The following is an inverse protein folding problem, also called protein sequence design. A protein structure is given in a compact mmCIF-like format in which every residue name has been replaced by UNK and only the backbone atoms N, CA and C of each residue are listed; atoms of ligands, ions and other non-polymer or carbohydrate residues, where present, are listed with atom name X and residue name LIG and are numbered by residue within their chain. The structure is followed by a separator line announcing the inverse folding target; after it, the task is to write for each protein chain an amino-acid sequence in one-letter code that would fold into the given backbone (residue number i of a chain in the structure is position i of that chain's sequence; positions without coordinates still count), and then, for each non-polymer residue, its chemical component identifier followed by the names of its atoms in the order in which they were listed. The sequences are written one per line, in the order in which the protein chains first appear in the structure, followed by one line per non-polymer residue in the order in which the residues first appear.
data_IF_605471427176
#
_entry.id   IF_605471427176
#
_cell.length_a   1.000
_cell.length_b   1.000
_cell.length_c   1.000
_cell.angle_alpha   90.00
_cell.angle_beta   90.00
_cell.angle_gamma   90.00
#
_symmetry.space_group_name_H-M   'P 1'
#
loop_
_entity.id
_entity.type
_entity.pdbx_description
1 polymer ?
#
# COMPACT_ATOMS: atom_id res chain seq x y z
N UNK A 1 9.51 -11.29 -1.59
CA UNK A 1 8.61 -10.82 -1.09
C UNK A 1 8.93 -9.65 0.37
N UNK A 2 8.59 -8.67 0.02
CA UNK A 2 9.34 -7.74 1.56
C UNK A 2 8.68 -7.89 2.46
N UNK A 3 9.58 -9.06 3.44
CA UNK A 3 9.61 -9.15 4.80
C UNK A 3 10.73 -8.30 5.57
N UNK A 4 9.93 -7.86 6.95
CA UNK A 4 10.78 -6.87 7.48
C UNK A 4 11.47 -7.57 9.12
N UNK A 5 12.50 -7.56 9.37
CA UNK A 5 12.65 -8.28 10.40
C UNK A 5 12.06 -7.63 11.46
N UNK A 6 11.35 -7.94 12.41
CA UNK A 6 10.75 -7.59 13.91
C UNK A 6 11.69 -7.97 15.12
N UNK A 7 12.09 -7.46 16.17
CA UNK A 7 12.06 -7.71 17.08
C UNK A 7 11.55 -7.91 17.93
N UNK A 8 10.78 -9.09 18.70
CA UNK A 8 10.08 -9.33 19.47
C UNK A 8 10.20 -9.81 20.59
N UNK A 9 10.42 -8.92 22.15
CA UNK A 9 10.60 -9.59 23.03
C UNK A 9 9.95 -10.44 23.62
N UNK A 10 10.61 -11.04 24.61
CA UNK A 10 10.24 -12.06 25.54
C UNK A 10 9.26 -11.43 26.53
N UNK A 11 8.02 -11.66 26.99
CA UNK A 11 7.84 -11.24 28.41
C UNK A 11 8.40 -11.42 29.95
N UNK A 12 9.54 -12.40 29.84
CA UNK A 12 10.47 -11.89 30.90
C UNK A 12 11.63 -11.23 30.82
N UNK A 13 11.51 -10.27 29.21
CA UNK A 13 12.74 -9.08 28.87
C UNK A 13 11.91 -7.99 29.42
N UNK A 14 12.74 -6.93 29.46
CA UNK A 14 12.66 -5.36 29.37
C UNK A 14 11.93 -5.09 27.89
N UNK A 15 10.99 -4.48 27.77
CA UNK A 15 10.81 -3.97 26.62
C UNK A 15 11.08 -3.22 26.41
N UNK A 16 12.10 -3.18 24.88
CA UNK A 16 12.66 -1.95 24.33
C UNK A 16 12.39 -0.48 23.54
N UNK A 17 12.86 0.02 23.83
CA UNK A 17 12.74 1.42 23.02
C UNK A 17 11.70 1.15 21.52
N UNK A 18 11.09 2.34 21.39
CA UNK A 18 10.34 2.23 20.24
C UNK A 18 10.81 2.72 18.94
N UNK A 19 11.52 1.48 17.99
CA UNK A 19 12.06 1.49 16.64
C UNK A 19 13.83 1.50 17.57
N UNK A 20 14.10 0.66 18.38
CA UNK A 20 15.14 0.64 18.40
C UNK A 20 15.49 -1.04 17.90
N UNK A 21 17.00 -1.13 17.38
CA UNK A 21 17.18 -2.15 16.55
C UNK A 21 18.75 -3.01 17.11
N UNK A 22 18.70 -4.10 17.98
CA UNK A 22 19.84 -4.56 18.23
C UNK A 22 20.77 -3.89 17.07
N UNK A 23 22.44 -4.00 17.77
CA UNK A 23 23.53 -3.67 16.62
C UNK A 23 24.17 -4.81 16.23
N UNK A 24 24.83 -5.02 15.53
CA UNK A 24 25.33 -6.16 15.09
C UNK A 24 26.22 -6.86 16.32
N UNK A 25 26.14 -7.98 16.81
CA UNK A 25 26.85 -8.79 18.25
C UNK A 25 26.04 -8.57 18.99
N UNK A 26 24.51 -8.30 18.95
CA UNK A 26 23.91 -8.47 20.35
C UNK A 26 24.18 -9.20 20.78
N UNK A 27 23.70 -9.51 22.57
CA UNK A 27 23.41 -10.46 23.12
C UNK A 27 22.71 -10.14 24.10
N UNK A 28 21.29 -10.42 24.35
CA UNK A 28 20.55 -10.34 25.56
C UNK A 28 21.45 -10.47 26.89
N UNK A 29 21.35 -9.38 27.49
CA UNK A 29 21.80 -9.68 29.12
C UNK A 29 21.82 -11.02 29.94
N UNK A 30 22.42 -11.43 30.15
CA UNK A 30 22.31 -13.22 31.12
C UNK A 30 21.54 -12.40 32.46
N UNK A 31 21.41 -11.70 32.77
CA UNK A 31 20.44 -11.48 33.89
C UNK A 31 18.81 -10.84 33.68
N UNK A 32 18.88 -11.50 32.23
CA UNK A 32 17.14 -11.04 31.76
C UNK A 32 16.90 -13.22 31.85
N UNK A 33 17.83 -13.41 31.41
CA UNK A 33 17.30 -15.03 32.06
C UNK A 33 17.05 -15.43 30.20
N UNK A 34 16.96 -17.09 29.89
CA UNK A 34 16.72 -17.67 28.84
C UNK A 34 15.45 -17.16 28.39
N UNK A 35 15.26 -16.58 27.12
CA UNK A 35 13.48 -16.80 26.05
C UNK A 35 13.06 -18.12 26.45
N UNK A 36 11.54 -18.50 26.19
CA UNK A 36 10.96 -19.48 26.30
C UNK A 36 11.28 -20.24 25.41
N UNK A 37 10.74 -21.67 25.62
CA UNK A 37 10.81 -22.70 24.73
C UNK A 37 10.59 -22.79 23.39
N UNK A 38 10.95 -22.45 22.60
CA UNK A 38 10.33 -22.33 20.96
C UNK A 38 9.95 -20.76 20.61
N UNK A 39 11.35 -19.52 21.62
CA UNK A 39 10.40 -18.27 21.12
C UNK A 39 11.65 -17.61 19.77
N UNK A 40 10.81 -17.05 18.64
CA UNK A 40 12.03 -16.59 18.02
C UNK A 40 11.65 -14.96 18.84
N UNK A 41 12.91 -14.25 18.63
CA UNK A 41 13.39 -13.08 19.09
C UNK A 41 13.41 -12.19 17.46
N UNK A 42 13.04 -12.63 16.77
CA UNK A 42 13.36 -12.08 15.02
C UNK A 42 11.93 -12.92 14.56
N UNK A 43 11.15 -11.94 14.01
CA UNK A 43 9.91 -12.05 13.62
C UNK A 43 9.71 -12.01 11.72
N UNK A 44 9.50 -12.54 11.21
CA UNK A 44 9.02 -11.61 9.33
C UNK A 44 7.66 -10.79 9.17
N UNK A 45 7.59 -9.97 9.49
CA UNK A 45 6.39 -9.01 9.30
C UNK A 45 6.36 -9.09 8.35
N UNK A 46 5.28 -8.25 7.51
CA UNK A 46 5.19 -7.24 6.02
C UNK A 46 5.00 -5.92 6.32
N UNK A 47 5.55 -5.51 5.71
CA UNK A 47 5.39 -4.08 5.89
C UNK A 47 3.96 -3.15 5.64
N UNK A 48 3.67 -3.94 4.70
CA UNK A 48 2.47 -3.24 4.10
C UNK A 48 1.74 -4.49 4.31
N UNK A 49 1.15 -4.58 5.94
CA UNK A 49 0.37 -5.99 5.85
C UNK A 49 -1.39 -5.77 4.65
N UNK A 50 -1.90 -4.58 4.97
CA UNK A 50 -3.44 -3.86 4.25
C UNK A 50 -2.89 -3.69 3.16
N UNK A 51 -1.92 -4.08 2.45
CA UNK A 51 -2.02 -3.05 1.21
C UNK A 51 -2.61 -3.18 0.38
N UNK A 52 -3.66 -4.50 0.24
CA UNK A 52 -4.62 -4.73 -0.63
C UNK A 52 -5.89 -3.90 -0.39
N UNK A 53 -6.32 -3.91 0.74
CA UNK A 53 -7.08 -3.17 1.58
C UNK A 53 -6.90 -1.56 0.97
N UNK A 54 -5.98 -0.78 1.38
CA UNK A 54 -5.49 0.12 1.10
C UNK A 54 -5.47 1.15 0.17
N UNK A 55 -5.09 0.05 -1.12
CA UNK A 55 -4.75 0.18 -2.41
C UNK A 55 -6.08 -0.15 -3.27
N UNK A 56 -6.87 -1.24 -2.77
CA UNK A 56 -7.95 -0.91 -3.48
C UNK A 56 -9.34 -0.04 -3.22
N UNK A 57 -9.50 0.53 -2.04
CA UNK A 57 -9.92 1.44 -1.16
C UNK A 57 -9.37 2.34 -2.11
N UNK A 58 -8.28 2.87 -2.26
CA UNK A 58 -7.98 4.21 -3.12
C UNK A 58 -8.52 4.13 -4.14
N UNK A 59 -8.29 2.99 -4.93
CA UNK A 59 -9.07 3.09 -6.02
C UNK A 59 -10.57 3.38 -6.44
N UNK A 60 -11.63 2.73 -5.39
CA UNK A 60 -12.89 3.36 -4.78
C UNK A 60 -13.14 4.34 -4.78
N UNK A 61 -12.11 5.07 -3.79
CA UNK A 61 -12.37 7.19 -3.70
C UNK A 61 -12.30 7.52 -4.92
N UNK A 62 -11.23 7.20 -5.56
CA UNK A 62 -10.64 7.92 -6.58
C UNK A 62 -11.58 8.02 -7.58
N UNK A 63 -12.73 7.04 -8.22
CA UNK A 63 -13.91 6.37 -8.58
C UNK A 63 -14.64 7.40 -8.54
N UNK A 64 -15.13 7.28 -7.21
CA UNK A 64 -16.45 8.22 -6.71
C UNK A 64 -15.63 9.85 -7.19
N UNK A 65 -14.33 10.14 -6.50
CA UNK A 65 -14.01 11.20 -7.02
C UNK A 65 -14.05 12.36 -8.18
N UNK A 66 -14.13 11.26 -9.60
CA UNK A 66 -13.73 11.82 -10.47
C UNK A 66 -15.01 11.36 -11.22
N UNK A 67 -15.82 10.45 -10.78
CA UNK A 67 -17.63 10.35 -10.68
C UNK A 67 -18.19 11.84 -10.81
N UNK A 68 -18.08 12.18 -9.48
CA UNK A 68 -18.54 13.74 -9.12
C UNK A 68 -17.98 14.65 -9.78
N UNK A 69 -16.66 14.58 -9.76
CA UNK A 69 -16.29 15.59 -10.74
C UNK A 69 -16.91 15.92 -11.82
N UNK A 70 -16.80 15.11 -12.82
CA UNK A 70 -17.49 14.92 -13.97
C UNK A 70 -18.55 15.42 -13.82
N UNK A 71 -19.46 14.87 -13.14
CA UNK A 71 -21.15 14.99 -12.95
C UNK A 71 -21.14 16.32 -12.72
N UNK A 72 -20.36 17.50 -11.76
CA UNK A 72 -20.74 18.46 -11.17
C UNK A 72 -19.79 19.42 -12.96
N UNK A 73 -19.29 18.71 -13.60
CA UNK A 73 -18.83 19.67 -14.22
C UNK A 73 -19.57 19.73 -15.78
N UNK A 74 -19.94 18.86 -15.79
CA UNK A 74 -20.82 18.12 -17.00
C UNK A 74 -22.71 18.35 -16.91
N UNK A 75 -23.05 18.97 -15.68
CA UNK A 75 -23.96 19.06 -15.30
C UNK A 75 -25.21 17.60 -15.38
N UNK A 76 -24.37 16.30 -15.91
CA UNK A 76 -25.13 14.82 -15.82
C UNK A 76 -24.49 13.94 -15.63
N UNK A 77 -24.90 12.43 -14.98
CA UNK A 77 -24.13 11.65 -15.05
C UNK A 77 -23.32 10.95 -16.14
N UNK A 78 -22.50 9.95 -15.89
CA UNK A 78 -21.61 9.76 -17.18
C UNK A 78 -22.27 8.82 -17.63
N UNK A 79 -22.20 8.62 -18.91
CA UNK A 79 -22.64 7.87 -20.21
C UNK A 79 -22.10 6.23 -19.31
N UNK A 80 -22.36 5.29 -19.63
CA UNK A 80 -22.33 4.03 -19.24
C UNK A 80 -20.60 2.98 -19.75
N UNK A 81 -20.43 3.76 -21.34
CA UNK A 81 -19.10 3.65 -21.47
C UNK A 81 -17.96 4.25 -20.86
N UNK A 82 -18.43 5.95 -20.47
CA UNK A 82 -17.71 6.42 -19.52
C UNK A 82 -17.39 6.52 -18.54
N UNK A 83 -18.37 5.69 -17.58
CA UNK A 83 -18.44 5.04 -16.51
C UNK A 83 -17.15 3.36 -16.05
N UNK A 84 -17.58 2.92 -17.28
CA UNK A 84 -16.69 1.78 -17.83
C UNK A 84 -15.16 1.78 -17.96
N UNK A 85 -14.86 2.96 -18.61
CA UNK A 85 -13.81 3.69 -18.76
C UNK A 85 -12.63 3.98 -17.32
N UNK A 86 -13.89 4.76 -16.97
CA UNK A 86 -13.37 5.43 -15.68
C UNK A 86 -13.00 3.79 -14.42
N UNK A 87 -14.09 3.52 -14.16
CA UNK A 87 -13.57 2.52 -13.06
C UNK A 87 -12.95 1.32 -13.49
N UNK A 88 -12.33 1.10 -14.52
CA UNK A 88 -11.72 -0.37 -15.80
C UNK A 88 -10.07 1.00 -14.98
N UNK A 89 -10.15 2.40 -15.32
CA UNK A 89 -9.03 2.58 -15.04
C UNK A 89 -8.59 2.62 -13.53
N UNK A 90 -9.59 3.02 -12.53
CA UNK A 90 -9.27 3.14 -11.00
C UNK A 90 -9.14 1.51 -10.40
N UNK A 91 -9.47 0.93 -11.20
CA UNK A 91 -9.15 -0.38 -10.55
C UNK A 91 -7.88 -1.06 -10.74
N UNK A 92 -7.63 -0.90 -11.93
CA UNK A 92 -6.43 -1.30 -12.27
C UNK A 92 -4.85 -0.33 -11.80
N UNK A 93 -5.58 1.02 -11.59
CA UNK A 93 -4.59 1.64 -10.71
C UNK A 93 -4.69 1.28 -9.32
N UNK A 94 -5.56 1.10 -8.67
CA UNK A 94 -5.58 0.55 -7.42
C UNK A 94 -4.90 -0.91 -7.08
N UNK A 95 -5.04 -1.81 -7.81
CA UNK A 95 -4.90 -3.05 -8.23
C UNK A 95 -2.70 -2.88 -8.29
N UNK A 96 -2.68 -1.91 -9.14
CA UNK A 96 -0.92 -2.11 -9.47
C UNK A 96 -0.51 -1.03 -8.40
N UNK A 97 -1.20 -0.19 -7.18
CA UNK A 97 -0.66 0.66 -5.99
C UNK A 97 -0.64 -0.70 -4.95
N UNK A 98 -1.90 -1.22 -5.25
CA UNK A 98 -1.93 -2.85 -3.58
C UNK A 98 -0.44 -3.76 -4.26
N UNK A 99 0.01 -3.63 -5.50
CA UNK A 99 1.05 -4.59 -6.02
C UNK A 99 2.40 -4.05 -5.44
N UNK A 100 2.39 -2.61 -5.81
CA UNK A 100 3.25 -1.77 -5.00
C UNK A 100 3.24 -1.47 -3.68
N UNK A 101 2.67 -1.42 -3.19
CA UNK A 101 2.72 -1.81 -2.06
C UNK A 101 2.87 -3.07 -1.15
N UNK A 102 2.50 -4.14 -1.69
CA UNK A 102 2.67 -5.20 -1.22
C UNK A 102 4.20 -6.24 -1.55
N UNK A 103 4.97 -5.60 -2.12
CA UNK A 103 6.22 -5.73 -2.48
C UNK A 103 7.50 -4.44 -1.54
N UNK A 104 6.86 -3.80 -1.50
CA UNK A 104 7.46 -2.29 -0.79
C UNK A 104 8.19 -3.01 0.70
N UNK A 105 9.63 -2.92 0.99
CA UNK A 105 10.17 -3.10 2.25
C UNK A 105 9.80 -2.22 3.09
N UNK A 106 9.57 -0.42 3.11
CA UNK A 106 9.17 0.94 4.05
C UNK A 106 7.40 0.39 3.68
N UNK A 107 7.26 0.82 5.29
CA UNK A 107 5.49 1.14 5.74
C UNK A 107 5.52 2.46 4.87
N UNK A 108 3.71 1.90 4.32
CA UNK A 108 3.84 3.51 3.74
C UNK A 108 2.84 4.35 4.41
N UNK A 109 2.56 5.39 5.02
CA UNK A 109 1.74 6.38 5.07
C UNK A 109 0.36 6.06 4.21
N UNK A 110 -0.76 6.49 4.83
CA UNK A 110 -2.27 6.30 4.28
C UNK A 110 -2.27 7.66 2.55
N UNK A 111 -1.82 8.59 2.97
CA UNK A 111 -1.63 9.62 2.02
C UNK A 111 -0.86 8.56 0.56
N UNK A 112 0.20 8.00 0.56
CA UNK A 112 0.73 7.89 -0.49
C UNK A 112 -0.21 6.40 -1.11
N UNK A 113 -1.50 5.91 -0.91
CA UNK A 113 -2.50 5.02 -1.96
C UNK A 113 -2.75 5.63 -2.24
N UNK A 114 -3.48 6.73 -2.11
CA UNK A 114 -4.43 8.03 -3.39
C UNK A 114 -3.19 8.18 -4.14
N UNK A 115 -2.32 9.29 -3.70
CA UNK A 115 -1.62 9.96 -4.47
C UNK A 115 -0.97 8.86 -5.76
N UNK A 116 -0.35 7.73 -5.37
CA UNK A 116 -0.14 6.80 -6.45
C UNK A 116 -0.75 6.31 -7.21
N UNK A 117 -2.28 5.95 -6.48
CA UNK A 117 -3.37 5.61 -7.53
C UNK A 117 -3.59 6.76 -8.50
N UNK A 118 -3.42 7.85 -8.41
CA UNK A 118 -3.56 8.84 -9.19
C UNK A 118 -2.53 9.14 -9.94
N UNK A 119 -1.74 9.01 -9.83
CA UNK A 119 -0.57 8.67 -10.69
C UNK A 119 -0.69 7.92 -11.74
N UNK A 120 -1.16 6.40 -11.35
CA UNK A 120 -1.15 5.38 -12.55
C UNK A 120 -2.66 5.70 -13.05
N UNK A 121 -3.67 6.29 -12.74
CA UNK A 121 -5.27 6.42 -13.29
C UNK A 121 -4.52 7.59 -14.08
N UNK A 122 -3.51 8.10 -13.79
CA UNK A 122 -3.46 10.03 -14.96
C UNK A 122 -2.33 8.65 -16.29
N UNK A 123 -1.35 8.07 -15.70
CA UNK A 123 -0.55 7.63 -16.62
C UNK A 123 -1.35 6.53 -17.92
N UNK A 124 -1.98 5.79 -17.22
CA UNK A 124 -2.98 5.20 -18.12
C UNK A 124 -3.93 5.75 -18.86
N UNK A 125 -4.65 6.81 -18.15
CA UNK A 125 -5.29 7.62 -19.09
C UNK A 125 -4.81 8.79 -20.29
N UNK A 126 -3.50 9.14 -19.71
CA UNK A 126 -2.57 9.24 -20.72
C UNK A 126 -1.94 8.63 -22.08
N UNK A 127 -2.47 7.55 -21.60
CA UNK A 127 -1.48 6.19 -22.91
C UNK A 127 -2.21 5.94 -23.59
N UNK A 128 -3.95 5.90 -23.02
CA UNK A 128 -5.03 5.39 -24.03
C UNK A 128 -5.26 6.50 -24.83
N UNK A 129 -5.58 7.71 -23.99
CA UNK A 129 -5.79 8.68 -25.15
C UNK A 129 -4.40 8.73 -26.33
N UNK A 130 -3.31 8.81 -26.12
CA UNK A 130 -2.21 8.94 -27.14
C UNK A 130 -2.85 7.78 -28.02
N UNK A 131 -2.83 6.42 -27.67
CA UNK A 131 -3.05 5.09 -28.26
C UNK A 131 -4.34 5.92 -29.34
N UNK A 132 -5.34 6.32 -28.98
CA UNK A 132 -6.58 6.87 -29.77
C UNK A 132 -6.36 8.13 -30.90
N UNK A 133 -5.24 8.72 -30.51
CA UNK A 133 -4.70 9.70 -31.58
C UNK A 133 -4.12 9.22 -32.77
N UNK A 134 -3.15 7.81 -32.28
CA UNK A 134 -2.28 7.33 -33.37
C UNK A 134 -2.89 6.41 -33.94
N UNK A 135 -4.00 5.97 -33.57
CA UNK A 135 -4.60 4.65 -34.79
C UNK A 135 -5.79 4.84 -34.95
N UNK A 136 -5.96 6.33 -35.45
CA UNK A 136 -6.98 6.92 -36.41
C UNK A 136 -6.28 7.60 -37.45
#
# INVERSE_FOLDING_TARGET
MALRTVYNPPPNWPDPPPGWKPPPGWQPDPSWGPPPEGWELWTKERANPYAWLFGLGSGVVLLVVLIAIGTIAAGTPPSPEAFGEILGRCVTAGIVTSIIAWVSTRRWGLWLYPLITLGVSLFFSVLTTVGRQNGA
#
